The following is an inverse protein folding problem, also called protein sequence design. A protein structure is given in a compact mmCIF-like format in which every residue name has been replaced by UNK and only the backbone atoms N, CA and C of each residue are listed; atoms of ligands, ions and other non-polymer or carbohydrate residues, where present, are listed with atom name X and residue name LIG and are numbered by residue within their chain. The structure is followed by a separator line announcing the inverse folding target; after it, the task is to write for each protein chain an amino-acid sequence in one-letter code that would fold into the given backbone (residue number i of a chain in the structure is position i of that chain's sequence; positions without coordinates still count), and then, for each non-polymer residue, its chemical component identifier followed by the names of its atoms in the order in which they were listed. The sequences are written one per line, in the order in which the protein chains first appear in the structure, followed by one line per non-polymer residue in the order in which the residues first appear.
data_IF_812471210114
#
_entry.id   IF_812471210114
#
_cell.length_a   1.000
_cell.length_b   1.000
_cell.length_c   1.000
_cell.angle_alpha   90.00
_cell.angle_beta   90.00
_cell.angle_gamma   90.00
#
_symmetry.space_group_name_H-M   'P 1'
#
loop_
_entity.id
_entity.type
_entity.pdbx_description
1 polymer ?
#
# COMPACT_ATOMS: atom_id res chain seq x y z
N UNK A 1 0.60 9.72 17.30
CA UNK A 1 0.39 8.76 16.83
C UNK A 1 -1.03 8.60 16.36
N UNK A 2 -1.29 8.99 15.37
CA UNK A 2 -2.17 9.33 14.46
C UNK A 2 -3.24 7.67 14.76
N UNK A 3 -4.44 7.33 14.67
CA UNK A 3 -5.24 6.25 14.49
C UNK A 3 -5.46 5.88 12.71
N UNK A 4 -4.92 4.86 13.02
CA UNK A 4 -4.73 4.16 11.55
C UNK A 4 -6.33 2.92 12.16
N UNK A 5 -6.98 3.21 10.94
CA UNK A 5 -8.21 2.20 11.48
C UNK A 5 -7.91 1.29 10.06
N UNK A 6 -7.37 0.48 10.07
CA UNK A 6 -7.43 -0.82 9.55
C UNK A 6 -9.12 -1.38 9.47
N UNK A 7 -9.71 -1.50 8.76
CA UNK A 7 -10.42 -2.15 8.23
C UNK A 7 -10.33 -3.50 7.14
N UNK A 8 -10.85 -4.42 7.55
CA UNK A 8 -11.01 -5.90 6.59
C UNK A 8 -12.23 -5.60 6.39
N UNK A 9 -12.43 -5.68 5.05
CA UNK A 9 -13.62 -6.14 4.41
C UNK A 9 -13.97 -7.42 4.58
N UNK A 10 -15.63 -7.70 5.39
CA UNK A 10 -15.73 -8.78 5.62
C UNK A 10 -16.35 -9.78 3.82
N UNK A 11 -16.91 -8.69 3.53
CA UNK A 11 -17.40 -9.37 1.71
C UNK A 11 -17.05 -8.93 0.88
N UNK A 12 -15.61 -9.95 0.63
CA UNK A 12 -14.86 -9.43 -0.59
C UNK A 12 -15.41 -9.12 -2.00
N UNK A 13 -16.82 -9.49 -2.14
CA UNK A 13 -17.17 -9.72 -3.33
C UNK A 13 -17.30 -8.21 -4.28
N UNK A 14 -17.65 -7.69 -3.09
CA UNK A 14 -18.13 -5.60 -4.08
C UNK A 14 -16.50 -5.14 -3.84
N UNK A 15 -15.46 -6.07 -3.97
CA UNK A 15 -14.79 -5.43 -4.34
C UNK A 15 -13.68 -6.15 -5.22
N UNK A 16 -14.57 -7.20 -6.32
CA UNK A 16 -13.82 -8.43 -6.62
C UNK A 16 -13.54 -7.39 -8.43
N UNK A 17 -14.21 -6.54 -8.80
CA UNK A 17 -14.30 -5.57 -10.11
C UNK A 17 -12.87 -4.99 -9.75
N UNK A 18 -12.86 -4.21 -8.66
CA UNK A 18 -11.49 -3.46 -8.00
C UNK A 18 -10.26 -4.09 -8.33
N UNK A 19 -9.99 -5.44 -7.84
CA UNK A 19 -8.92 -6.37 -7.76
C UNK A 19 -9.00 -6.65 -9.35
N UNK A 20 -9.88 -7.41 -10.24
CA UNK A 20 -9.61 -7.19 -11.50
C UNK A 20 -9.06 -6.26 -11.93
N UNK A 21 -9.68 -5.13 -12.01
CA UNK A 21 -8.89 -3.82 -12.37
C UNK A 21 -7.44 -3.98 -12.52
N UNK A 22 -7.17 -4.08 -11.07
CA UNK A 22 -5.96 -3.55 -10.63
C UNK A 22 -4.79 -5.00 -11.04
N UNK A 23 -5.03 -6.24 -10.86
CA UNK A 23 -4.72 -7.39 -11.72
C UNK A 23 -4.06 -6.76 -13.26
N UNK A 24 -5.78 -6.05 -13.88
CA UNK A 24 -5.66 -6.01 -15.37
C UNK A 24 -4.22 -5.29 -15.69
N UNK A 25 -4.07 -3.63 -14.51
CA UNK A 25 -3.25 -2.83 -14.54
C UNK A 25 -1.88 -3.74 -15.02
N UNK A 26 -1.68 -4.45 -14.27
CA UNK A 26 -0.30 -5.01 -13.46
C UNK A 26 0.11 -5.68 -14.37
N UNK A 27 -0.35 -6.57 -15.17
CA UNK A 27 -0.30 -7.41 -16.55
C UNK A 27 0.15 -6.65 -17.65
N UNK A 28 -0.30 -5.36 -17.70
CA UNK A 28 -0.67 -4.64 -18.75
C UNK A 28 1.23 -3.93 -18.60
N UNK A 29 1.52 -3.53 -17.47
CA UNK A 29 3.34 -3.24 -17.44
C UNK A 29 4.04 -4.30 -16.99
N UNK A 30 3.61 -5.48 -17.24
CA UNK A 30 4.67 -6.74 -17.22
C UNK A 30 4.47 -7.68 -16.20
N UNK A 31 4.03 -7.07 -14.61
CA UNK A 31 3.74 -7.63 -13.78
C UNK A 31 2.88 -8.76 -14.23
N UNK A 32 3.07 -10.55 -14.30
CA UNK A 32 2.20 -11.39 -14.70
C UNK A 32 2.53 -12.56 -13.40
N UNK A 33 1.46 -13.45 -13.59
CA UNK A 33 1.34 -14.36 -12.36
C UNK A 33 1.08 -14.20 -10.82
N UNK A 34 1.02 -13.14 -11.14
CA UNK A 34 0.37 -12.68 -9.73
C UNK A 34 -0.74 -13.77 -8.77
N UNK A 35 -0.51 -13.61 -7.39
CA UNK A 35 -1.77 -13.78 -6.54
C UNK A 35 -1.79 -12.27 -5.06
N UNK A 36 -3.06 -12.44 -5.63
CA UNK A 36 -3.53 -11.41 -4.27
C UNK A 36 -3.72 -12.12 -3.19
N UNK A 37 -2.98 -11.62 -2.05
CA UNK A 37 -2.93 -12.48 -0.68
C UNK A 37 -3.20 -11.52 0.47
N UNK A 38 -3.73 -9.88 0.20
CA UNK A 38 -4.68 -9.18 1.17
C UNK A 38 -4.93 -8.49 0.53
N UNK A 39 -6.25 -7.84 0.82
CA UNK A 39 -6.72 -6.55 0.63
C UNK A 39 -7.36 -5.79 1.72
N UNK A 40 -7.56 -4.55 1.92
CA UNK A 40 -7.97 -3.69 2.93
C UNK A 40 -8.56 -2.31 2.86
N UNK A 41 -9.21 -1.58 3.37
CA UNK A 41 -9.59 -0.29 3.17
C UNK A 41 -9.18 0.20 4.32
N UNK A 42 -8.37 1.16 4.26
CA UNK A 42 -7.24 2.20 5.26
C UNK A 42 -8.01 3.45 5.22
N UNK A 43 -8.13 4.24 6.60
CA UNK A 43 -8.64 5.42 6.62
C UNK A 43 -7.64 6.21 7.61
N UNK A 44 -7.35 7.30 6.82
CA UNK A 44 -6.43 8.47 8.37
C UNK A 44 -7.14 9.76 7.96
N UNK A 45 -7.01 10.00 9.53
CA UNK A 45 -7.90 11.49 10.02
C UNK A 45 -6.70 12.53 10.19
N UNK A 46 -6.68 13.43 10.51
CA UNK A 46 -5.78 14.40 11.03
C UNK A 46 -4.21 14.37 10.09
N UNK A 47 -3.65 15.02 10.40
CA UNK A 47 -1.50 15.43 10.33
C UNK A 47 -1.39 13.89 9.78
N UNK A 48 -1.97 12.86 9.93
CA UNK A 48 -0.95 11.55 9.90
C UNK A 48 -0.18 11.51 8.73
N UNK A 49 1.18 11.15 9.31
CA UNK A 49 2.19 10.45 8.35
C UNK A 49 2.47 9.14 8.15
N UNK A 50 2.92 8.43 7.29
CA UNK A 50 3.60 7.15 7.64
C UNK A 50 5.10 7.55 7.44
N UNK A 51 5.94 6.90 8.73
CA UNK A 51 7.01 7.36 8.59
C UNK A 51 7.76 6.47 7.48
N UNK A 52 9.10 6.49 7.29
CA UNK A 52 9.97 5.92 6.76
C UNK A 52 10.15 4.48 6.95
N UNK A 53 9.52 3.38 5.92
CA UNK A 53 9.39 2.21 6.11
C UNK A 53 9.77 1.66 4.82
N UNK A 54 10.13 0.23 4.94
CA UNK A 54 10.07 -1.03 3.84
C UNK A 54 8.20 -2.02 4.49
N UNK A 55 7.55 -2.53 3.02
CA UNK A 55 6.30 -3.18 3.41
C UNK A 55 7.20 -4.57 3.81
N UNK A 56 7.72 -5.24 3.46
CA UNK A 56 9.24 -6.55 3.73
C UNK A 56 8.77 -6.61 5.26
N UNK A 57 9.12 -5.34 6.03
CA UNK A 57 9.60 -5.45 7.30
C UNK A 57 8.79 -6.30 8.20
N UNK A 58 7.95 -7.06 7.76
CA UNK A 58 7.10 -7.94 8.68
C UNK A 58 7.39 -9.54 8.12
N UNK A 59 7.80 -9.74 7.23
CA UNK A 59 8.30 -11.84 7.26
C UNK A 59 9.27 -11.63 6.43
N UNK A 60 10.17 -12.96 6.78
CA UNK A 60 12.01 -12.64 6.43
C UNK A 60 11.16 -14.13 5.08
N UNK A 61 10.07 -14.43 4.78
CA UNK A 61 9.75 -15.50 4.28
C UNK A 61 9.07 -15.01 3.28
N UNK A 62 8.92 -13.84 2.64
CA UNK A 62 8.26 -13.33 1.57
C UNK A 62 8.65 -13.80 0.16
N UNK A 63 8.20 -13.64 -1.16
CA UNK A 63 9.44 -14.12 -2.21
C UNK A 63 9.93 -12.33 -2.66
N UNK A 64 10.90 -12.82 -3.54
CA UNK A 64 11.37 -11.39 -3.66
C UNK A 64 10.42 -10.42 -5.16
N UNK A 65 9.51 -10.74 -5.92
CA UNK A 65 8.36 -10.47 -6.09
C UNK A 65 7.41 -10.08 -5.75
N UNK A 66 7.18 -8.71 -4.95
CA UNK A 66 5.99 -8.90 -4.11
C UNK A 66 6.18 -7.49 -4.35
N UNK A 67 4.25 -7.14 -4.50
CA UNK A 67 4.25 -5.60 -4.97
C UNK A 67 2.83 -5.25 -3.44
N UNK A 68 2.93 -4.02 -3.52
CA UNK A 68 1.57 -3.53 -2.99
C UNK A 68 1.23 -2.71 -4.35
N UNK A 69 -0.09 -2.30 -3.89
CA UNK A 69 -0.90 -1.85 -4.88
C UNK A 69 -1.86 -1.20 -3.76
N UNK A 70 -1.80 0.32 -4.14
CA UNK A 70 -3.03 1.11 -3.71
C UNK A 70 -3.93 1.77 -4.85
N UNK A 71 -5.06 2.08 -4.67
CA UNK A 71 -6.28 2.87 -5.13
C UNK A 71 -6.78 4.02 -4.03
N UNK A 72 -6.09 5.22 -4.50
CA UNK A 72 -6.99 6.26 -3.60
C UNK A 72 -7.99 6.91 -3.98
N UNK A 73 -9.22 7.24 -2.94
CA UNK A 73 -11.30 6.71 -2.89
C UNK A 73 -10.99 7.75 -2.28
N UNK A 74 -10.42 9.00 -1.73
CA UNK A 74 -11.04 10.07 -1.24
C UNK A 74 -10.48 11.45 -1.96
N UNK A 75 -10.84 12.28 -1.98
CA UNK A 75 -10.72 13.55 -2.37
C UNK A 75 -9.49 14.03 -2.32
N UNK A 76 -8.59 14.81 -3.39
CA UNK A 76 -7.36 15.55 -2.81
C UNK A 76 -7.15 16.68 -3.54
N UNK A 77 -6.50 17.87 -3.36
CA UNK A 77 -5.99 18.75 -3.70
C UNK A 77 -4.77 18.78 -3.76
N UNK A 78 -3.93 19.40 -4.60
CA UNK A 78 -2.66 20.37 -4.42
C UNK A 78 -1.94 20.82 -2.56
N UNK A 79 -1.72 21.27 -1.68
CA UNK A 79 -1.04 21.25 -0.71
C UNK A 79 -1.85 20.54 1.05
N UNK A 80 -2.16 19.63 0.27
CA UNK A 80 -3.30 19.21 0.92
C UNK A 80 -2.09 17.90 2.11
N UNK A 81 -1.07 17.86 1.51
CA UNK A 81 0.02 16.72 2.05
C UNK A 81 -0.74 15.29 1.61
N UNK A 82 -0.13 14.00 2.85
CA UNK A 82 -0.03 12.89 1.74
C UNK A 82 0.34 12.06 0.90
N UNK A 83 1.31 12.69 0.22
CA UNK A 83 2.29 12.56 -0.92
C UNK A 83 2.55 10.82 -0.39
N UNK A 84 2.58 9.92 -1.51
CA UNK A 84 2.97 8.71 -1.39
C UNK A 84 4.75 9.36 -2.11
N UNK A 85 5.72 8.99 -1.28
CA UNK A 85 7.14 9.49 -1.69
C UNK A 85 7.92 8.42 -1.16
N UNK A 86 8.91 8.03 -2.59
CA UNK A 86 9.67 6.93 -2.49
C UNK A 86 11.14 7.97 -2.56
N UNK A 87 12.42 6.89 -2.27
CA UNK A 87 13.99 7.76 -1.99
C UNK A 87 14.86 6.64 -1.24
N UNK A 88 15.59 7.32 -1.23
CA UNK A 88 16.51 6.10 -0.34
C UNK A 88 17.17 6.78 0.84
N UNK A 89 17.28 5.60 1.42
CA UNK A 89 17.02 5.92 3.23
C UNK A 89 18.35 6.22 3.63
N UNK A 90 18.06 7.30 4.82
CA UNK A 90 18.92 7.85 5.82
C UNK A 90 19.16 7.06 7.25
N UNK A 91 20.19 6.57 7.30
CA UNK A 91 20.14 5.44 8.61
C UNK A 91 20.93 6.78 9.64
N UNK A 92 20.73 6.87 10.77
CA UNK A 92 21.16 7.11 12.27
C UNK A 92 22.55 6.25 12.05
N UNK A 93 22.58 5.51 11.65
CA UNK A 93 24.65 4.92 11.86
C UNK A 93 24.44 3.59 10.75
N UNK A 94 25.78 2.91 10.37
CA UNK A 94 25.45 1.67 9.57
C UNK A 94 24.68 0.58 10.17
N UNK A 95 23.62 0.18 9.59
CA UNK A 95 22.41 -0.92 10.37
C UNK A 95 22.06 -0.45 11.21
N UNK A 96 22.05 0.61 11.48
CA UNK A 96 20.67 1.10 12.20
C UNK A 96 19.20 1.84 11.55
N UNK A 97 18.62 2.63 12.58
CA UNK A 97 17.08 2.57 12.14
C UNK A 97 17.36 3.79 10.64
N UNK A 98 16.61 3.60 10.24
CA UNK A 98 16.03 4.86 9.32
C UNK A 98 15.52 5.94 9.92
N UNK A 99 15.91 7.00 9.25
CA UNK A 99 15.52 8.38 10.23
C UNK A 99 14.62 8.81 8.77
N UNK A 100 15.61 8.92 8.21
CA UNK A 100 14.74 9.99 6.30
C UNK A 100 14.81 9.38 5.13
N UNK A 101 14.14 9.97 4.20
CA UNK A 101 14.74 9.85 2.85
C UNK A 101 15.43 10.91 1.93
N UNK A 102 16.77 10.31 1.73
CA UNK A 102 17.04 11.25 0.23
C UNK A 102 16.93 10.76 -0.39
N UNK A 103 17.55 11.88 -1.95
CA UNK A 103 17.02 11.52 -3.61
C UNK A 103 15.99 11.22 -3.79
N UNK A 104 14.88 11.59 -3.72
CA UNK A 104 13.43 11.40 -3.87
C UNK A 104 13.55 10.93 -5.43
N UNK A 105 13.06 9.72 -5.25
CA UNK A 105 12.70 9.36 -7.09
C UNK A 105 11.50 9.24 -7.35
N UNK A 106 10.30 9.59 -6.45
CA UNK A 106 9.12 9.67 -7.11
C UNK A 106 8.62 10.32 -5.80
N UNK A 107 7.33 11.54 -5.90
CA UNK A 107 7.10 11.86 -5.08
C UNK A 107 5.55 11.69 -5.95
N UNK A 108 4.33 11.49 -5.09
CA UNK A 108 3.11 10.56 -5.56
C UNK A 108 2.12 11.23 -5.10
N UNK A 109 1.40 12.25 -5.91
CA UNK A 109 0.49 12.72 -4.62
C UNK A 109 -1.16 11.83 -5.22
N UNK A 110 -2.19 12.09 -3.78
CA UNK A 110 -3.05 10.46 -3.86
C UNK A 110 -4.43 11.03 -4.36
N UNK A 111 -4.19 11.42 -5.43
CA UNK A 111 -5.52 11.84 -6.21
C UNK A 111 -6.35 10.75 -6.25
N UNK A 112 -7.81 11.21 -6.40
CA UNK A 112 -9.15 9.92 -6.06
C UNK A 112 -8.52 9.12 -8.34
N UNK A 113 -8.83 7.91 -7.82
CA UNK A 113 -8.76 6.71 -8.81
C UNK A 113 -7.62 6.86 -9.41
N UNK A 114 -6.27 7.59 -8.89
CA UNK A 114 -4.79 7.30 -8.75
C UNK A 114 -4.54 6.01 -8.43
N UNK A 115 -3.85 4.60 -9.12
CA UNK A 115 -3.50 3.27 -8.77
C UNK A 115 -1.52 3.89 -8.45
N UNK A 116 -1.43 3.48 -7.58
CA UNK A 116 0.01 3.28 -7.41
C UNK A 116 0.69 2.13 -7.04
N UNK A 117 1.74 1.54 -7.77
CA UNK A 117 1.80 -0.02 -7.10
C UNK A 117 3.18 0.29 -7.04
N UNK A 118 4.50 -0.31 -6.00
CA UNK A 118 5.27 -0.45 -5.92
C UNK A 118 6.08 -1.72 -5.20
N UNK A 119 7.55 -1.81 -5.25
CA UNK A 119 8.04 -3.33 -4.68
C UNK A 119 7.73 -3.25 -3.28
N UNK A 120 7.42 -3.87 -2.83
CA UNK A 120 7.69 -4.44 -1.21
C UNK A 120 9.21 -3.66 -0.62
N UNK A 121 9.97 -3.85 -1.46
CA UNK A 121 11.31 -3.50 -0.95
C UNK A 121 11.70 -1.99 -0.90
N UNK A 122 11.43 -1.18 -1.50
CA UNK A 122 10.97 -0.09 -1.54
C UNK A 122 11.16 0.80 -0.61
N UNK A 123 11.76 1.45 -0.37
CA UNK A 123 12.01 3.04 0.80
C UNK A 123 11.17 3.89 0.43
N UNK A 124 10.09 3.75 1.17
CA UNK A 124 8.87 5.34 1.18
C UNK A 124 8.21 5.31 2.44
N UNK A 125 7.66 6.71 2.14
CA UNK A 125 6.96 7.04 3.23
C UNK A 125 5.96 7.78 2.78
N UNK A 126 4.66 8.30 3.89
CA UNK A 126 3.41 8.96 3.16
C UNK A 126 3.53 10.42 4.23
N UNK A 127 3.62 11.64 3.45
CA UNK A 127 3.92 13.17 4.14
C UNK A 127 2.76 13.10 5.11
N UNK A 128 2.88 13.92 5.88
CA UNK A 128 1.77 14.29 6.41
C UNK A 128 0.44 15.13 5.62
N UNK A 129 -1.10 14.77 6.15
CA UNK A 129 -1.84 15.33 5.84
C UNK A 129 -1.96 17.14 6.50
N UNK A 130 -2.02 17.97 5.74
CA UNK A 130 -2.21 19.47 5.86
C UNK A 130 -3.00 20.09 5.78
N UNK A 131 -4.28 19.02 5.44
CA UNK A 131 -5.48 19.55 5.46
C UNK A 131 -6.49 19.89 6.73
N UNK A 132 -6.56 21.64 6.28
CA UNK A 132 -7.60 22.02 7.49
C UNK A 132 -8.91 21.97 7.24
N UNK A 133 -9.45 20.68 7.38
CA UNK A 133 -10.88 20.51 7.49
C UNK A 133 -10.98 19.05 8.34
N UNK A 134 -11.73 19.40 9.62
CA UNK A 134 -11.97 18.45 10.73
C UNK A 134 -12.77 17.49 10.39
N UNK A 135 -13.27 17.25 9.07
CA UNK A 135 -14.29 16.46 8.50
C UNK A 135 -13.41 15.46 7.43
N UNK A 136 -12.40 15.81 7.17
CA UNK A 136 -11.29 15.08 5.77
C UNK A 136 -11.08 14.12 6.35
N UNK A 137 -11.50 12.75 5.85
CA UNK A 137 -11.16 11.64 5.98
C UNK A 137 -9.98 11.48 4.76
N UNK A 138 -9.11 10.97 4.52
CA UNK A 138 -8.04 10.09 3.48
C UNK A 138 -8.27 8.77 3.45
N UNK A 139 -8.74 8.28 2.24
CA UNK A 139 -9.57 6.73 2.04
C UNK A 139 -8.26 6.70 0.84
N UNK A 140 -7.93 4.96 1.13
CA UNK A 140 -7.74 3.90 0.16
C UNK A 140 -8.16 2.68 -0.13
N UNK A 141 -7.97 2.05 -0.89
CA UNK A 141 -8.05 0.65 -1.39
C UNK A 141 -6.47 0.18 -1.40
N UNK A 142 -5.93 -1.03 -0.48
CA UNK A 142 -4.80 -1.21 -0.72
C UNK A 142 -4.91 -2.78 -1.27
N UNK A 143 -3.95 -3.23 -1.58
CA UNK A 143 -4.02 -4.98 -1.66
C UNK A 143 -2.22 -5.24 -2.00
N UNK A 144 -2.33 -6.47 -1.39
CA UNK A 144 -0.76 -6.96 -1.66
C UNK A 144 -0.26 -8.47 -2.96
N UNK A 145 0.22 -8.37 -3.40
CA UNK A 145 0.51 -9.31 -4.26
C UNK A 145 1.90 -9.92 -4.42
N UNK A 146 2.06 -11.37 -4.48
CA UNK A 146 3.03 -12.08 -4.79
C UNK A 146 3.03 -13.62 -5.95
N UNK A 147 4.33 -13.51 -6.18
CA UNK A 147 4.14 -14.14 -7.71
C UNK A 147 3.87 -15.61 -7.99
N UNK A 148 3.30 -16.22 -8.43
CA UNK A 148 2.46 -17.55 -8.04
C UNK A 148 3.51 -18.60 -7.79
N UNK A 149 4.86 -18.26 -8.02
CA UNK A 149 6.01 -19.33 -7.67
C UNK A 149 6.12 -19.70 -6.07
N UNK A 150 5.51 -18.96 -5.46
CA UNK A 150 5.92 -19.22 -4.34
C UNK A 150 4.96 -20.04 -3.36
N UNK A 151 4.54 -21.24 -3.60
CA UNK A 151 3.45 -22.31 -2.77
C UNK A 151 3.68 -22.50 -1.29
N UNK A 152 4.77 -21.81 -0.68
CA UNK A 152 4.87 -21.81 0.39
C UNK A 152 4.36 -20.41 1.94
N UNK A 153 2.97 -19.96 1.04
CA UNK A 153 2.60 -19.28 2.11
C UNK A 153 1.89 -20.10 3.39
N UNK A 154 2.09 -20.04 3.83
CA UNK A 154 1.51 -20.46 5.23
C UNK A 154 0.50 -19.37 5.19
N UNK A 155 -1.05 -20.07 5.09
CA UNK A 155 -2.11 -19.71 5.00
C UNK A 155 -2.01 -18.72 5.61
N UNK A 156 -2.44 -17.41 5.07
CA UNK A 156 -2.45 -15.80 5.81
C UNK A 156 -4.19 -16.38 5.75
N UNK A 157 -4.47 -16.28 7.20
CA UNK A 157 -5.87 -16.05 7.81
C UNK A 157 -7.06 -15.37 7.13
N UNK A 158 -6.43 -14.24 6.50
CA UNK A 158 -7.44 -13.64 6.07
C UNK A 158 -7.19 -13.69 4.62
N UNK A 159 -6.94 -14.84 3.34
CA UNK A 159 -7.13 -15.47 1.97
C UNK A 159 -8.13 -16.34 2.28
N UNK A 160 -8.66 -16.88 3.70
CA UNK A 160 -9.84 -17.85 3.48
C UNK A 160 -10.87 -17.12 3.00
N UNK A 161 -11.15 -15.64 3.44
CA UNK A 161 -12.68 -14.63 2.80
C UNK A 161 -12.28 -14.24 1.70
N UNK A 162 -11.53 -14.87 0.96
CA UNK A 162 -11.40 -14.17 -0.54
C UNK A 162 -11.36 -14.86 -1.94
N UNK A 163 -11.38 -16.17 -1.85
CA UNK A 163 -11.95 -17.17 -3.10
C UNK A 163 -12.20 -18.53 -2.34
N UNK A 164 -13.29 -18.64 -1.98
CA UNK A 164 -14.24 -20.06 -2.27
C UNK A 164 -15.03 -19.51 -2.87
N UNK A 165 -15.45 -20.07 -4.30
CA UNK A 165 -15.70 -20.38 -5.36
C UNK A 165 -16.35 -21.82 -4.66
N UNK A 166 -18.02 -21.58 -4.45
CA UNK A 166 -18.94 -22.45 -4.11
C UNK A 166 -19.62 -22.30 -5.30
#
# INVERSE_FOLDING_TARGET
TGNWLDSCIPDAYECIPALQKMEDVMERIGIQELQNWSSWFQYSVDTMSLPVHRDQAVRKSLPKDTYTAVIYTSDWQPGWGGEFVVGKPVFDKPGGKVKSLTDFTHIIEPKPNRMTIWSREEWHMVNALTVNDPNYVRSFFGTSWSSIETNEHEHNPFQRFYFTEE
#
